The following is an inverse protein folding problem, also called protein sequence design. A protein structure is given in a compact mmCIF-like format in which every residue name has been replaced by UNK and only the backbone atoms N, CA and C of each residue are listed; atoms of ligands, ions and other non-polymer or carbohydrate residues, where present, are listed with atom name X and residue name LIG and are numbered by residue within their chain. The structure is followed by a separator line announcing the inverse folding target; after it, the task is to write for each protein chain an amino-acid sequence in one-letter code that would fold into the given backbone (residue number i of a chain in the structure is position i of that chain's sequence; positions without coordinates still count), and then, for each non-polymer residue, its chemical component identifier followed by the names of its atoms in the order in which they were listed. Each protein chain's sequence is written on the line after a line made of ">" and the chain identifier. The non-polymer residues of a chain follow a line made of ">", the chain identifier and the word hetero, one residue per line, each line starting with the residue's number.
data_IF_834404105928
#
_entry.id   IF_834404105928
#
_cell.length_a   1.000
_cell.length_b   1.000
_cell.length_c   1.000
_cell.angle_alpha   90.00
_cell.angle_beta   90.00
_cell.angle_gamma   90.00
#
_symmetry.space_group_name_H-M   'P 1'
#
loop_
_entity.id
_entity.type
_entity.pdbx_description
1 polymer ?
#
# COMPACT_ATOMS: atom_id res chain seq x y z
N UNK A 1 -12.93 -29.61 -8.53
CA UNK A 1 -12.82 -28.40 -7.07
C UNK A 1 -13.20 -28.93 -6.22
N UNK A 2 -12.07 -28.57 -5.08
CA UNK A 2 -13.11 -29.52 -4.14
C UNK A 2 -13.74 -28.95 -2.78
N UNK A 3 -15.00 -29.13 -3.02
CA UNK A 3 -16.49 -28.19 -1.88
C UNK A 3 -15.26 -28.73 -0.58
N UNK A 4 -15.23 -27.37 0.13
CA UNK A 4 -14.97 -27.16 1.82
C UNK A 4 -16.02 -26.71 2.52
N UNK A 5 -16.08 -26.71 4.03
CA UNK A 5 -16.05 -25.96 5.02
C UNK A 5 -15.52 -25.02 4.77
N UNK A 6 -16.55 -23.62 5.25
CA UNK A 6 -16.31 -22.09 5.24
C UNK A 6 -15.37 -21.96 4.07
N UNK A 7 -14.82 -22.47 2.79
CA UNK A 7 -13.99 -21.60 2.41
C UNK A 7 -14.06 -20.14 2.68
N UNK A 8 -12.51 -19.67 1.95
CA UNK A 8 -12.47 -18.52 2.08
C UNK A 8 -11.25 -18.02 1.04
N UNK A 9 -11.44 -16.72 0.33
CA UNK A 9 -10.59 -15.85 0.43
C UNK A 9 -9.79 -14.83 1.04
N UNK A 10 -8.71 -14.10 0.46
CA UNK A 10 -7.96 -13.11 1.48
C UNK A 10 -6.78 -12.36 1.40
N UNK A 11 -7.24 -11.36 0.38
CA UNK A 11 -6.07 -10.59 0.38
C UNK A 11 -5.18 -9.74 2.27
N UNK A 12 -3.64 -10.19 1.83
CA UNK A 12 -2.90 -9.39 2.74
C UNK A 12 -2.50 -8.20 1.94
N UNK A 13 -2.84 -6.87 2.97
CA UNK A 13 -2.71 -5.26 2.66
C UNK A 13 -1.17 -5.12 2.62
N UNK A 14 -0.84 -5.98 3.09
CA UNK A 14 1.12 -5.68 4.00
C UNK A 14 1.19 -4.11 5.24
N UNK A 15 0.22 -3.55 4.90
CA UNK A 15 -0.03 -2.62 5.64
C UNK A 15 -1.28 -2.66 6.61
N UNK A 16 -1.40 -1.49 7.56
CA UNK A 16 -3.07 -1.11 8.21
C UNK A 16 -4.11 -0.67 7.39
N UNK A 17 -4.53 -0.35 7.14
CA UNK A 17 -5.47 0.30 6.20
C UNK A 17 -6.84 0.35 6.70
N UNK A 18 -7.68 2.36 6.56
CA UNK A 18 -8.81 2.00 6.80
C UNK A 18 -9.46 2.23 5.84
N UNK A 19 -10.39 0.97 5.28
CA UNK A 19 -10.86 0.43 4.07
C UNK A 19 -12.25 0.80 3.77
N UNK A 20 -12.62 1.99 3.27
CA UNK A 20 -13.88 2.42 2.80
C UNK A 20 -14.63 1.74 2.39
N UNK A 21 -14.34 1.21 1.36
CA UNK A 21 -15.58 0.40 0.35
C UNK A 21 -14.62 -1.28 -0.31
N UNK A 22 -15.08 -2.45 -0.46
CA UNK A 22 -14.87 -3.18 -1.25
C UNK A 22 -15.72 -3.77 -2.40
N UNK A 23 -15.09 -4.12 -3.75
CA UNK A 23 -15.90 -4.12 -4.60
C UNK A 23 -15.60 -5.28 -4.85
N UNK A 24 -16.49 -6.37 -5.50
CA UNK A 24 -16.71 -7.77 -5.65
C UNK A 24 -17.36 -7.75 -7.21
N UNK A 25 -16.63 -8.53 -7.77
CA UNK A 25 -17.16 -8.87 -9.39
C UNK A 25 -17.63 -10.70 -9.07
N UNK A 26 -18.44 -11.01 -9.23
CA UNK A 26 -18.85 -12.13 -9.50
C UNK A 26 -18.61 -12.70 -10.48
N UNK A 27 -18.34 -14.36 -10.56
CA UNK A 27 -18.07 -15.50 -11.80
C UNK A 27 -18.99 -14.71 -12.76
N UNK A 28 -18.80 -15.06 -14.35
CA UNK A 28 -20.13 -14.73 -15.24
C UNK A 28 -20.98 -16.28 -15.16
N UNK A 29 -20.16 -17.23 -14.51
CA UNK A 29 -21.22 -18.81 -14.61
C UNK A 29 -21.12 -19.10 -13.41
N UNK A 30 -22.61 -19.82 -12.77
CA UNK A 30 -22.75 -20.47 -11.67
C UNK A 30 -22.45 -19.25 -10.40
N UNK A 31 -22.80 -17.75 -10.22
CA UNK A 31 -22.62 -17.27 -9.52
C UNK A 31 -23.96 -17.01 -8.36
N UNK A 32 -24.70 -17.80 -8.03
CA UNK A 32 -25.24 -18.29 -7.22
C UNK A 32 -24.34 -18.70 -5.30
N UNK A 33 -23.66 -19.21 -6.61
CA UNK A 33 -22.63 -19.94 -5.02
C UNK A 33 -22.18 -18.49 -4.19
N UNK A 34 -22.30 -16.99 -4.41
CA UNK A 34 -21.80 -16.38 -3.75
C UNK A 34 -22.65 -15.91 -2.48
N UNK A 35 -23.78 -16.26 -2.87
CA UNK A 35 -24.96 -15.89 -2.11
C UNK A 35 -24.85 -16.61 -0.41
N UNK A 36 -25.03 -15.19 0.68
CA UNK A 36 -24.31 -15.36 1.81
C UNK A 36 -22.83 -15.11 2.47
N UNK A 37 -22.13 -15.35 1.07
CA UNK A 37 -20.46 -14.92 1.53
C UNK A 37 -20.55 -13.57 2.44
N UNK A 38 -19.48 -13.58 2.99
CA UNK A 38 -19.29 -12.82 3.91
C UNK A 38 -18.00 -11.68 3.72
N UNK A 39 -18.05 -10.76 3.52
CA UNK A 39 -16.53 -9.34 3.89
C UNK A 39 -16.55 -9.53 4.97
N UNK A 40 -15.22 -9.39 5.68
CA UNK A 40 -14.23 -9.01 6.95
C UNK A 40 -13.28 -8.59 6.53
N UNK A 41 -12.82 -7.50 8.08
CA UNK A 41 -12.11 -7.27 7.74
C UNK A 41 -11.66 -6.63 9.17
N UNK A 42 -9.88 -6.69 9.13
CA UNK A 42 -9.00 -6.75 10.39
C UNK A 42 -7.61 -7.15 9.97
N UNK A 43 -7.08 -7.26 11.36
CA UNK A 43 -5.58 -7.61 11.52
C UNK A 43 -5.33 -9.15 12.05
N UNK A 44 -6.02 -9.93 12.01
CA UNK A 44 -6.32 -10.84 12.72
C UNK A 44 -5.94 -12.00 11.46
N UNK A 45 -4.84 -13.14 10.96
CA UNK A 45 -4.78 -14.21 10.72
C UNK A 45 -6.21 -14.89 10.25
N UNK A 46 -6.86 -15.29 11.85
CA UNK A 46 -7.53 -15.95 11.92
C UNK A 46 -9.02 -15.38 11.38
N UNK A 47 -10.00 -16.32 10.28
CA UNK A 47 -11.26 -14.93 9.69
C UNK A 47 -12.50 -14.40 10.75
N UNK A 48 -12.38 -15.56 11.87
CA UNK A 48 -13.52 -15.22 12.85
C UNK A 48 -13.40 -13.92 13.46
N UNK A 49 -12.13 -13.84 14.06
CA UNK A 49 -11.60 -12.69 14.60
C UNK A 49 -11.73 -11.02 13.93
N UNK A 50 -12.07 -11.13 12.59
CA UNK A 50 -11.84 -9.68 11.91
C UNK A 50 -13.57 -9.40 11.96
N UNK A 51 -13.61 -8.15 11.87
CA UNK A 51 -14.29 -7.88 11.76
C UNK A 51 -15.77 -7.51 10.61
N UNK A 52 -16.87 -8.22 10.30
CA UNK A 52 -17.59 -8.22 9.61
C UNK A 52 -18.19 -6.62 8.60
N UNK A 53 -17.81 -6.21 7.75
CA UNK A 53 -18.09 -5.15 6.79
C UNK A 53 -19.18 -5.81 6.23
N UNK A 54 -20.01 -6.09 5.12
CA UNK A 54 -21.30 -6.56 4.74
C UNK A 54 -21.18 -8.31 4.49
N UNK A 55 -22.09 -8.40 4.14
CA UNK A 55 -23.18 -9.65 3.84
C UNK A 55 -23.60 -9.74 2.23
N UNK A 56 -23.35 -10.47 1.46
CA UNK A 56 -23.71 -10.62 0.01
C UNK A 56 -24.95 -11.30 -0.09
N UNK A 57 -26.15 -10.92 -0.09
CA UNK A 57 -27.01 -11.60 0.05
C UNK A 57 -27.35 -12.32 -1.25
N UNK A 58 -27.17 -11.33 -2.29
CA UNK A 58 -27.20 -11.92 -4.04
C UNK A 58 -26.67 -11.61 -4.52
N UNK A 59 -25.69 -11.99 -5.67
CA UNK A 59 -24.84 -11.44 -6.91
C UNK A 59 -24.75 -12.07 -8.06
N UNK A 60 -25.61 -11.47 -9.13
CA UNK A 60 -25.89 -11.96 -9.96
C UNK A 60 -24.29 -12.43 -11.41
N UNK A 61 -24.49 -13.48 -11.77
CA UNK A 61 -23.52 -13.79 -12.99
C UNK A 61 -22.79 -12.64 -12.94
N UNK A 62 -21.60 -12.62 -12.98
CA UNK A 62 -20.76 -11.40 -13.49
C UNK A 62 -20.79 -9.82 -13.38
N UNK A 63 -21.75 -9.63 -12.47
CA UNK A 63 -21.96 -8.64 -11.81
C UNK A 63 -21.29 -8.44 -11.02
N UNK A 64 -20.70 -6.83 -10.52
CA UNK A 64 -19.97 -5.94 -9.96
C UNK A 64 -20.88 -5.56 -8.60
N UNK A 65 -20.34 -5.80 -7.81
CA UNK A 65 -21.20 -4.74 -6.48
C UNK A 65 -20.57 -4.06 -5.60
N UNK A 66 -20.59 -3.12 -5.09
CA UNK A 66 -19.85 -2.41 -4.18
C UNK A 66 -20.32 -2.73 -2.65
N UNK A 67 -19.51 -2.86 -1.58
CA UNK A 67 -19.74 -2.80 -0.33
C UNK A 67 -19.35 -1.54 0.48
N UNK A 68 -20.08 -0.80 1.15
CA UNK A 68 -19.44 0.24 1.99
C UNK A 68 -18.74 -0.28 3.92
N UNK A 69 -17.59 -0.01 3.65
CA UNK A 69 -17.23 -0.65 5.19
C UNK A 69 -16.64 0.32 5.96
N UNK A 70 -17.29 1.50 5.65
CA UNK A 70 -17.39 3.20 7.01
C UNK A 70 -15.68 3.33 7.43
N UNK A 71 -14.55 2.85 6.94
CA UNK A 71 -13.52 3.01 7.08
C UNK A 71 -12.72 2.11 8.14
N UNK A 72 -13.48 0.80 8.39
CA UNK A 72 -12.61 -0.25 9.39
C UNK A 72 -11.24 -0.34 8.97
N UNK A 73 -10.35 -0.57 10.21
CA UNK A 73 -9.65 -0.76 10.18
C UNK A 73 -8.66 -2.45 10.09
N UNK A 74 -7.91 -2.39 9.22
CA UNK A 74 -7.28 -3.70 8.76
C UNK A 74 -6.09 -3.91 7.67
N UNK A 75 -5.03 -4.59 7.98
CA UNK A 75 -4.14 -5.40 7.13
C UNK A 75 -5.13 -6.52 5.95
N UNK A 76 -5.82 -7.38 6.38
CA UNK A 76 -6.37 -8.73 5.95
C UNK A 76 -7.96 -8.18 5.54
N UNK A 77 -8.41 -8.41 4.17
CA UNK A 77 -9.71 -8.23 3.88
C UNK A 77 -10.36 -9.88 3.32
N UNK A 78 -10.94 -10.46 3.89
CA UNK A 78 -11.40 -11.49 3.64
C UNK A 78 -12.88 -11.72 3.38
N UNK A 79 -12.83 -12.76 2.39
CA UNK A 79 -14.28 -13.06 1.62
C UNK A 79 -14.63 -14.68 2.05
N UNK A 80 -15.26 -14.79 2.69
CA UNK A 80 -15.52 -16.27 3.36
C UNK A 80 -17.14 -16.81 2.93
N UNK A 81 -17.53 -18.11 2.38
CA UNK A 81 -18.78 -18.38 2.61
C UNK A 81 -19.23 -19.34 3.30
N UNK A 82 -20.14 -19.24 4.27
CA UNK A 82 -20.38 -19.90 5.13
C UNK A 82 -20.98 -21.16 4.84
N UNK A 83 -20.74 -22.03 5.87
CA UNK A 83 -21.35 -23.67 5.46
C UNK A 83 -20.76 -24.25 4.84
N UNK A 84 -21.27 -25.64 5.38
CA UNK A 84 -20.55 -27.06 4.44
C UNK A 84 -21.04 -27.36 3.04
N UNK A 85 -19.89 -27.88 2.22
CA UNK A 85 -19.97 -28.26 0.54
C UNK A 85 -20.09 -26.79 -0.25
N UNK A 86 -19.47 -25.51 0.40
CA UNK A 86 -19.00 -24.47 -0.68
C UNK A 86 -17.94 -24.29 -1.56
N UNK A 87 -17.98 -23.62 -2.43
CA UNK A 87 -16.94 -23.09 -3.11
C UNK A 87 -16.99 -21.44 -3.31
N UNK A 88 -16.07 -20.93 -3.16
CA UNK A 88 -15.26 -19.34 -2.48
C UNK A 88 -15.25 -19.28 -4.63
N UNK A 89 -15.55 -18.36 -5.36
CA UNK A 89 -15.36 -17.92 -7.08
C UNK A 89 -15.42 -16.91 -7.61
N UNK A 90 -14.71 -15.64 -7.08
CA UNK A 90 -14.68 -14.48 -7.13
C UNK A 90 -13.90 -14.06 -8.85
N UNK A 91 -14.24 -13.06 -9.47
CA UNK A 91 -13.62 -12.48 -10.82
C UNK A 91 -12.14 -11.73 -10.37
N UNK A 92 -12.87 -10.45 -9.69
CA UNK A 92 -12.12 -9.43 -9.38
C UNK A 92 -12.46 -9.27 -7.64
N UNK A 93 -12.15 -8.56 -6.66
CA UNK A 93 -11.78 -7.69 -5.67
C UNK A 93 -11.19 -6.82 -5.42
N UNK A 94 -11.68 -5.67 -5.55
CA UNK A 94 -11.25 -4.40 -5.16
C UNK A 94 -11.12 -3.76 -3.81
N UNK A 95 -10.45 -3.39 -3.30
CA UNK A 95 -10.05 -2.92 -2.01
C UNK A 95 -9.95 -1.07 -1.68
N UNK A 96 -10.47 -0.30 -1.62
CA UNK A 96 -10.53 1.08 -1.49
C UNK A 96 -10.57 1.53 0.03
N UNK A 97 -9.14 2.03 0.43
CA UNK A 97 -9.05 2.62 2.20
C UNK A 97 -7.54 3.48 1.82
N UNK A 98 -7.19 3.93 2.67
CA UNK A 98 -6.15 5.13 3.13
C UNK A 98 -5.10 3.84 4.11
N UNK A 99 -3.95 4.41 4.62
CA UNK A 99 -3.20 3.75 5.83
C UNK A 99 -3.94 4.36 6.52
N UNK A 100 -4.05 3.67 7.79
CA UNK A 100 -4.42 3.62 9.35
C UNK A 100 -3.18 4.90 9.80
N UNK A 101 -3.25 5.60 9.99
CA UNK A 101 -2.12 6.89 10.58
C UNK A 101 -0.88 7.46 9.98
N UNK A 102 -0.28 8.41 10.70
CA UNK A 102 0.80 8.80 9.68
C UNK A 102 2.41 7.61 9.08
N UNK A 103 2.08 7.89 7.60
CA UNK A 103 2.49 7.24 6.77
C UNK A 103 4.24 8.08 7.10
N UNK A 104 4.58 8.75 7.38
CA UNK A 104 5.83 9.37 7.26
C UNK A 104 6.75 8.42 8.27
N UNK A 105 6.25 7.88 8.91
CA UNK A 105 7.03 6.67 10.16
C UNK A 105 7.70 5.60 9.32
N UNK A 106 7.83 4.88 8.43
CA UNK A 106 7.93 4.08 7.68
C UNK A 106 8.95 4.49 6.58
N UNK A 107 9.31 6.10 6.51
CA UNK A 107 9.77 6.55 5.32
C UNK A 107 11.18 6.24 5.34
N UNK A 108 11.83 6.95 4.40
CA UNK A 108 13.77 7.51 4.67
C UNK A 108 13.58 8.94 4.40
N UNK A 109 14.52 9.23 5.34
CA UNK A 109 14.80 10.73 5.11
C UNK A 109 15.92 11.60 4.69
N UNK A 110 16.23 12.39 4.41
CA UNK A 110 16.92 13.54 4.18
C UNK A 110 17.59 14.48 4.07
N UNK A 111 18.26 15.79 4.29
CA UNK A 111 17.90 17.01 4.48
C UNK A 111 19.73 17.60 3.63
N UNK A 112 19.71 19.02 3.36
CA UNK A 112 20.59 19.48 2.72
C UNK A 112 22.43 18.98 3.41
N UNK A 113 22.09 19.61 4.36
CA UNK A 113 23.39 19.70 5.95
C UNK A 113 22.53 19.39 7.19
N UNK A 114 23.58 18.51 7.80
CA UNK A 114 23.14 18.40 9.34
C UNK A 114 24.06 19.89 10.33
N UNK A 115 23.45 20.23 11.06
CA UNK A 115 23.73 20.81 12.38
C UNK A 115 23.92 20.14 13.42
N UNK A 116 25.05 19.50 13.75
CA UNK A 116 25.36 18.74 14.95
C UNK A 116 24.87 17.47 15.03
N UNK A 117 24.23 16.88 16.25
CA UNK A 117 23.33 15.96 15.80
C UNK A 117 21.75 16.07 15.77
N UNK A 118 21.21 16.89 15.31
CA UNK A 118 19.85 17.19 14.38
C UNK A 118 19.51 16.38 13.08
N UNK A 119 19.79 15.32 12.87
CA UNK A 119 19.50 14.68 11.75
C UNK A 119 18.45 14.40 11.44
N UNK A 120 18.05 14.23 10.09
CA UNK A 120 16.74 13.97 9.40
C UNK A 120 15.92 13.22 9.73
N UNK A 121 16.21 11.81 10.73
CA UNK A 121 14.93 11.31 11.13
C UNK A 121 13.91 11.35 11.88
N UNK A 122 14.91 12.62 12.65
CA UNK A 122 13.77 12.92 13.95
C UNK A 122 12.87 13.42 13.47
N UNK A 123 12.80 14.13 12.38
CA UNK A 123 11.31 14.51 12.07
C UNK A 123 10.00 13.46 11.97
N UNK A 124 10.64 12.78 11.76
CA UNK A 124 9.60 11.34 11.43
C UNK A 124 9.68 10.09 12.45
N UNK A 125 10.09 10.21 13.69
CA UNK A 125 10.33 9.41 14.97
C UNK A 125 8.94 9.49 15.73
N UNK A 126 8.23 10.50 15.83
CA UNK A 126 6.60 10.18 16.22
C UNK A 126 7.09 10.55 17.68
N UNK A 127 8.22 11.58 18.08
CA UNK A 127 8.49 12.44 19.11
C UNK A 127 8.62 13.95 18.56
N UNK A 128 7.59 14.55 18.93
CA UNK A 128 7.04 16.18 18.61
C UNK A 128 8.07 16.74 19.46
N UNK A 129 9.34 16.41 19.88
CA UNK A 129 9.88 17.33 20.53
C UNK A 129 9.59 18.48 21.40
N UNK A 130 8.45 18.13 22.29
CA UNK A 130 7.92 18.55 23.25
C UNK A 130 8.83 18.46 24.42
N UNK A 131 9.59 17.63 24.94
CA UNK A 131 9.63 17.38 26.31
C UNK A 131 11.46 17.38 26.10
N UNK A 132 12.13 17.46 25.24
CA UNK A 132 13.62 17.38 25.10
C UNK A 132 13.66 18.33 24.12
N UNK A 133 14.10 19.31 24.34
CA UNK A 133 14.19 20.68 23.02
C UNK A 133 15.04 20.78 22.34
N UNK A 134 16.50 20.30 22.21
CA UNK A 134 17.53 19.82 21.80
C UNK A 134 18.02 18.81 21.23
N UNK A 135 17.43 17.55 21.14
CA UNK A 135 17.92 16.82 20.52
C UNK A 135 16.39 15.61 19.81
N UNK A 136 15.38 16.25 19.46
CA UNK A 136 13.87 15.51 19.43
C UNK A 136 13.53 15.94 17.84
N UNK A 137 14.55 17.57 17.17
CA UNK A 137 14.35 18.27 16.12
C UNK A 137 15.46 17.89 14.96
N UNK A 138 14.63 18.39 13.67
CA UNK A 138 16.23 18.07 12.83
C UNK A 138 16.60 19.17 12.70
N UNK A 139 17.56 19.85 11.96
CA UNK A 139 18.29 21.58 11.59
C UNK A 139 19.09 21.16 10.67
N UNK A 140 19.28 21.60 9.38
CA UNK A 140 20.53 22.74 8.70
C UNK A 140 21.17 23.01 9.54
N UNK A 141 22.23 23.36 8.42
CA UNK A 141 23.24 24.62 8.87
C UNK A 141 22.59 25.68 7.86
N UNK A 142 23.23 26.93 8.80
CA UNK A 142 23.00 27.73 7.66
C UNK A 142 23.39 27.95 6.14
N UNK A 143 22.56 28.09 5.12
CA UNK A 143 22.92 28.29 3.83
C UNK A 143 22.21 28.66 2.78
N UNK A 144 22.10 28.43 1.35
CA UNK A 144 21.08 28.88 0.71
C UNK A 144 20.24 27.89 0.67
N UNK A 145 18.61 27.95 0.33
CA UNK A 145 17.60 26.99 -0.05
C UNK A 145 18.04 25.94 1.19
N UNK A 146 17.99 25.67 2.10
CA UNK A 146 17.87 24.59 2.77
C UNK A 146 16.40 23.81 2.83
N UNK A 147 17.28 22.18 2.43
CA UNK A 147 15.52 21.44 2.64
C UNK A 147 15.69 20.54 3.01
N UNK A 148 14.49 19.57 3.53
CA UNK A 148 14.75 18.20 4.11
C UNK A 148 13.61 17.42 3.02
N UNK A 149 13.92 16.23 3.25
CA UNK A 149 13.59 14.89 2.01
C UNK A 149 12.36 13.96 2.43
N UNK A 150 11.49 14.02 2.33
CA UNK A 150 11.07 11.77 3.03
C UNK A 150 10.84 11.39 1.45
N UNK A 151 11.53 10.25 1.81
CA UNK A 151 10.41 9.19 0.86
C UNK A 151 9.69 8.08 1.64
N UNK A 152 8.87 7.82 0.74
CA UNK A 152 7.47 7.64 1.58
C UNK A 152 7.63 6.22 0.81
N UNK A 153 8.30 5.23 0.37
CA UNK A 153 8.81 4.53 -0.41
C UNK A 153 7.69 3.81 -1.32
N UNK A 154 6.77 4.59 -1.14
CA UNK A 154 5.62 4.41 -2.52
C UNK A 154 4.93 5.32 -2.49
N UNK A 155 4.25 5.84 -3.64
CA UNK A 155 3.77 6.85 -4.29
C UNK A 155 2.00 7.08 -3.48
N UNK A 156 1.75 8.24 -3.15
CA UNK A 156 0.76 8.28 -2.23
C UNK A 156 -0.35 9.14 -2.56
N UNK A 157 -1.20 9.11 -2.69
CA UNK A 157 -2.57 10.49 -2.70
C UNK A 157 -2.59 11.48 -1.12
N UNK A 158 -1.62 11.99 -0.93
CA UNK A 158 -1.46 12.80 0.08
C UNK A 158 -2.40 13.72 0.32
N UNK A 159 -3.28 13.49 1.04
CA UNK A 159 -4.58 14.23 1.58
C UNK A 159 -4.49 15.29 2.76
N UNK A 160 -3.36 15.52 3.61
CA UNK A 160 -2.52 16.62 4.44
C UNK A 160 -0.86 15.81 4.96
N UNK A 161 -0.61 17.11 5.21
CA UNK A 161 0.70 17.23 6.34
C UNK A 161 0.86 18.05 7.09
N UNK A 162 1.28 17.15 8.09
CA UNK A 162 1.14 18.17 9.57
C UNK A 162 2.66 18.46 10.06
N UNK A 163 2.61 19.16 10.44
CA UNK A 163 4.39 20.32 11.00
C UNK A 163 4.52 20.67 11.83
N UNK A 164 5.20 20.05 13.21
CA UNK A 164 5.59 20.77 14.15
C UNK A 164 6.93 21.81 13.95
N UNK A 165 6.52 22.42 15.20
CA UNK A 165 7.75 23.69 15.15
C UNK A 165 8.22 23.40 15.88
N UNK A 166 9.39 23.97 16.15
CA UNK A 166 10.39 24.38 17.38
C UNK A 166 10.00 24.61 18.44
N UNK A 167 9.86 24.51 19.72
CA UNK A 167 9.55 25.00 21.42
C UNK A 167 9.94 26.47 22.06
N UNK A 168 11.86 25.87 21.41
CA UNK A 168 12.34 26.72 22.65
C UNK A 168 12.69 28.41 22.30
N UNK A 169 13.18 28.33 21.48
CA UNK A 169 13.38 29.36 20.57
C UNK A 169 12.97 29.46 18.89
N UNK A 170 12.93 30.76 18.12
CA UNK A 170 13.64 30.59 16.94
C UNK A 170 11.89 29.69 15.94
N UNK A 171 11.04 30.05 16.39
CA UNK A 171 10.12 29.77 15.75
C UNK A 171 9.73 30.42 14.36
N UNK A 172 10.53 31.59 13.73
CA UNK A 172 10.06 32.22 13.36
C UNK A 172 11.42 31.85 11.97
N UNK A 173 11.88 30.74 12.16
CA UNK A 173 13.02 29.92 10.97
C UNK A 173 12.13 29.09 9.88
N UNK A 174 11.23 28.93 10.65
CA UNK A 174 10.03 28.20 9.27
C UNK A 174 9.21 28.81 8.75
N UNK A 175 9.30 30.37 8.92
CA UNK A 175 8.49 31.00 8.23
C UNK A 175 8.96 31.20 6.47
N UNK A 176 8.13 30.98 5.66
CA UNK A 176 8.22 31.14 4.26
C UNK A 176 8.19 29.68 3.93
N UNK A 177 8.61 28.82 4.91
CA UNK A 177 8.96 27.12 3.81
C UNK A 177 7.66 26.26 3.42
N UNK A 178 8.12 25.96 2.57
CA UNK A 178 7.40 25.52 1.13
C UNK A 178 7.12 23.65 1.43
N UNK A 179 6.07 23.72 1.37
CA UNK A 179 5.93 21.89 1.29
C UNK A 179 5.36 21.74 0.15
N UNK A 180 6.41 21.14 -0.17
CA UNK A 180 6.21 20.20 -1.79
C UNK A 180 6.22 18.95 -1.89
N UNK A 181 5.23 18.22 -2.88
CA UNK A 181 4.73 17.18 -2.96
C UNK A 181 5.18 16.50 -4.61
N UNK A 182 5.90 15.48 -4.93
CA UNK A 182 5.26 14.52 -5.92
C UNK A 182 6.80 13.68 -6.37
N UNK A 183 6.96 12.80 -7.54
CA UNK A 183 7.75 11.94 -7.96
C UNK A 183 9.21 12.17 -8.82
N UNK A 184 9.02 13.63 -8.79
CA UNK A 184 10.56 14.26 -8.99
C UNK A 184 11.83 14.15 -8.12
N UNK A 185 13.01 13.68 -8.36
CA UNK A 185 13.90 14.00 -7.62
C UNK A 185 14.59 14.98 -8.35
N UNK A 186 14.44 15.72 -9.35
CA UNK A 186 15.20 17.32 -10.23
C UNK A 186 15.32 18.14 -8.49
N UNK A 187 16.25 18.51 -8.85
CA UNK A 187 16.81 20.21 -7.80
C UNK A 187 16.60 19.35 -6.62
N UNK A 188 16.66 17.77 -6.06
CA UNK A 188 16.15 16.97 -5.01
C UNK A 188 14.79 17.23 -4.58
N UNK A 189 14.10 17.22 -5.37
CA UNK A 189 12.64 17.17 -5.50
C UNK A 189 12.09 18.43 -4.98
N UNK A 190 13.17 19.43 -4.96
CA UNK A 190 12.16 20.76 -4.26
C UNK A 190 11.77 21.68 -5.52
N UNK A 191 11.79 20.81 -6.89
CA UNK A 191 10.58 21.55 -8.00
C UNK A 191 9.78 21.26 -8.07
N UNK A 192 8.87 20.11 -7.03
CA UNK A 192 7.71 19.22 -7.04
C UNK A 192 6.13 20.15 -6.98
N UNK A 193 5.47 19.92 -6.97
CA UNK A 193 4.29 21.23 -6.87
C UNK A 193 4.22 21.54 -5.38
N UNK A 194 4.00 22.97 -5.42
CA UNK A 194 4.11 23.12 -3.75
C UNK A 194 2.33 22.89 -3.46
N UNK A 195 2.63 22.16 -2.38
CA UNK A 195 0.92 21.44 -1.28
C UNK A 195 0.98 22.93 -0.63
N UNK A 196 1.59 23.84 0.35
CA UNK A 196 1.16 24.81 1.17
C UNK A 196 2.36 25.42 1.55
N UNK A 197 2.73 27.11 1.80
CA UNK A 197 3.09 27.94 2.25
C UNK A 197 3.20 27.95 3.41
N UNK A 198 4.11 27.69 4.40
CA UNK A 198 3.85 28.13 5.83
C UNK A 198 4.14 29.38 6.16
N UNK A 199 3.15 30.10 6.19
CA UNK A 199 3.87 31.86 6.71
C UNK A 199 4.04 32.02 8.15
N UNK A 200 3.66 30.77 9.20
CA UNK A 200 4.19 30.88 10.42
C UNK A 200 3.45 29.46 11.08
N UNK A 201 4.38 28.79 12.26
CA UNK A 201 4.18 27.93 13.29
C UNK A 201 4.26 28.46 14.40
N UNK A 202 3.55 28.54 15.35
CA UNK A 202 4.20 29.23 17.10
C UNK A 202 5.18 28.46 17.49
N UNK A 203 5.86 28.71 18.45
CA UNK A 203 6.89 27.67 19.26
C UNK A 203 6.13 26.55 19.82
N UNK A 204 6.34 25.65 19.16
CA UNK A 204 6.14 24.12 19.82
C UNK A 204 4.63 23.83 19.57
N UNK A 205 4.11 24.36 18.44
CA UNK A 205 2.93 24.15 17.92
C UNK A 205 2.76 23.41 16.86
N UNK A 206 1.56 22.11 16.44
CA UNK A 206 1.64 21.66 15.22
C UNK A 206 0.62 22.46 14.58
N UNK A 207 0.62 22.44 13.01
CA UNK A 207 -0.03 22.85 11.72
C UNK A 207 -0.45 22.00 11.28
N UNK A 208 -1.54 21.63 10.56
CA UNK A 208 -2.03 20.80 9.80
C UNK A 208 -2.07 21.32 8.15
N UNK A 209 -1.33 21.18 7.27
CA UNK A 209 -2.04 21.52 5.75
C UNK A 209 -2.53 20.60 5.05
N UNK A 210 -4.04 20.94 4.53
CA UNK A 210 -4.41 20.16 3.18
C UNK A 210 -3.65 20.05 1.97
N UNK A 211 -3.35 19.32 1.52
CA UNK A 211 -2.71 19.26 0.03
C UNK A 211 -3.66 18.52 -1.01
N UNK A 212 -5.05 18.42 -0.76
CA UNK A 212 -5.48 18.12 -2.28
C UNK A 212 -5.60 16.46 -2.74
N UNK A 213 -5.28 15.74 -2.11
CA UNK A 213 -5.07 14.65 -2.36
C UNK A 213 -4.02 14.59 -3.55
N UNK A 214 -2.75 15.44 -3.40
CA UNK A 214 -1.38 15.39 -4.44
C UNK A 214 -1.39 13.83 -4.33
N UNK A 215 -0.52 13.89 -5.29
CA UNK A 215 -0.23 12.39 -5.69
C UNK A 215 1.58 12.78 -5.70
N UNK A 216 2.25 11.92 -5.28
CA UNK A 216 3.71 11.89 -4.84
C UNK A 216 4.48 11.04 -4.24
N UNK A 217 5.47 10.49 -4.21
CA UNK A 217 6.15 9.65 -3.39
C UNK A 217 7.28 10.74 -2.48
N UNK A 218 7.68 11.47 -2.59
CA UNK A 218 8.42 12.60 -2.09
C UNK A 218 7.51 13.84 -1.38
N UNK A 219 7.82 13.91 0.16
CA UNK A 219 7.37 15.22 0.16
C UNK A 219 8.71 15.82 1.16
N UNK A 220 8.77 17.24 0.36
CA UNK A 220 9.77 17.91 0.43
C UNK A 220 9.36 19.28 1.25
N UNK A 221 10.45 19.52 2.19
CA UNK A 221 10.39 20.83 2.40
C UNK A 221 11.54 21.83 2.44
N UNK A 222 11.52 23.03 1.86
CA UNK A 222 12.39 23.64 1.60
C UNK A 222 12.37 25.02 2.07
N UNK A 223 12.82 26.28 2.42
CA UNK A 223 13.16 27.29 2.40
C UNK A 223 14.08 28.36 1.14
N UNK A 224 13.04 28.36 0.78
CA UNK A 224 13.66 29.35 -0.29
C UNK A 224 14.25 30.88 0.25
N UNK A 225 15.35 30.99 -0.33
CA UNK A 225 16.24 32.24 0.09
C UNK A 225 17.77 32.01 0.80
N UNK A 226 18.82 32.92 1.20
CA UNK A 226 19.91 33.10 1.45
C UNK A 226 19.75 33.04 3.15
N UNK A 227 20.83 32.41 3.49
CA UNK A 227 21.44 32.31 4.85
C UNK A 227 20.00 32.04 5.74
N UNK A 228 19.51 30.49 5.42
CA UNK A 228 18.28 30.14 5.99
C UNK A 228 18.69 28.97 6.72
N UNK A 229 17.79 28.60 7.97
CA UNK A 229 18.13 27.08 8.64
C UNK A 229 16.67 26.47 8.10
N UNK A 230 16.35 25.70 8.32
CA UNK A 230 15.34 24.82 8.15
C UNK A 230 15.41 23.85 9.61
N UNK A 231 14.55 24.22 10.37
CA UNK A 231 14.53 23.53 11.36
C UNK A 231 12.78 22.94 11.88
N UNK A 232 12.64 21.39 11.97
CA UNK A 232 11.56 20.42 11.79
C UNK A 232 11.83 19.65 13.14
N UNK A 233 10.74 19.68 13.99
CA UNK A 233 10.36 18.81 15.25
C UNK A 233 9.76 17.47 14.49
N UNK A 234 8.56 17.87 14.17
CA UNK A 234 7.85 16.59 13.45
C UNK A 234 7.11 16.52 12.13
N UNK A 235 6.67 15.46 11.30
CA UNK A 235 6.47 15.74 10.21
C UNK A 235 5.60 14.81 10.02
N UNK A 236 4.18 14.63 10.04
CA UNK A 236 3.19 14.05 10.06
C UNK A 236 2.97 13.61 8.37
N UNK A 237 2.54 12.58 7.85
CA UNK A 237 1.77 12.45 6.41
C UNK A 237 0.99 11.51 6.23
N UNK A 238 -0.57 12.17 5.96
CA UNK A 238 -1.20 11.24 5.75
C UNK A 238 -1.83 11.47 4.41
N UNK A 239 -2.36 10.14 4.45
CA UNK A 239 -2.75 9.72 2.40
C UNK A 239 -3.25 8.65 2.49
N UNK A 240 -4.01 8.00 1.16
CA UNK A 240 -4.11 6.91 0.22
C UNK A 240 -2.80 6.87 -0.69
N UNK A 241 -2.88 5.11 -0.46
CA UNK A 241 -1.95 4.49 -1.32
C UNK A 241 -3.05 4.57 -2.70
N UNK A 242 -2.56 4.80 -4.35
CA UNK A 242 -3.10 4.97 -5.02
C UNK A 242 -3.78 3.34 -5.02
N UNK A 243 -4.89 3.15 -5.59
CA UNK A 243 -5.90 1.71 -5.98
C UNK A 243 -5.03 0.66 -5.98
N UNK A 244 -4.54 0.24 -4.92
CA UNK A 244 -3.96 -1.09 -4.86
C UNK A 244 -4.72 -2.09 -6.09
N UNK A 245 -4.51 -1.93 -7.30
CA UNK A 245 -5.60 -2.98 -7.91
C UNK A 245 -4.58 -4.30 -7.97
N UNK A 246 -5.04 -5.41 -7.05
CA UNK A 246 -4.16 -6.78 -7.13
C UNK A 246 -5.23 -7.62 -7.58
N UNK A 247 -4.98 -7.87 -9.01
CA UNK A 247 -5.30 -8.59 -10.19
C UNK A 247 -4.69 -10.24 -9.76
N UNK A 248 -5.89 -11.31 -9.70
CA UNK A 248 -5.35 -12.67 -9.17
C UNK A 248 -5.25 -13.18 -10.35
N UNK A 249 -4.08 -13.79 -11.11
CA UNK A 249 -3.93 -14.49 -12.11
C UNK A 249 -3.97 -15.83 -12.10
N UNK A 250 -4.77 -17.28 -12.10
CA UNK A 250 -5.08 -18.21 -12.13
C UNK A 250 -4.01 -19.22 -13.67
N UNK A 251 -2.87 -19.64 -13.29
CA UNK A 251 -2.07 -19.72 -14.13
C UNK A 251 -2.33 -21.63 -14.18
N UNK A 252 -2.52 -21.68 -15.42
CA UNK A 252 -2.39 -23.72 -15.17
C UNK A 252 -1.08 -23.78 -16.60
N UNK A 253 0.27 -24.82 -16.17
CA UNK A 253 1.37 -24.53 -17.03
C UNK A 253 1.38 -25.89 -17.33
N UNK A 254 1.51 -26.07 -18.25
CA UNK A 254 2.22 -27.44 -19.08
C UNK A 254 3.77 -27.56 -18.78
N UNK A 255 4.60 -28.17 -18.14
CA UNK A 255 5.54 -28.61 -17.20
C UNK A 255 6.16 -29.68 -17.00
N UNK A 256 7.88 -30.17 -17.76
CA UNK A 256 8.50 -31.07 -17.01
C UNK A 256 9.06 -30.87 -15.95
N UNK A 257 9.17 -29.40 -14.99
CA UNK A 257 9.88 -29.31 -14.09
C UNK A 257 9.10 -28.51 -12.89
N UNK A 258 9.34 -29.40 -11.62
CA UNK A 258 8.74 -29.38 -10.61
C UNK A 258 8.55 -27.88 -10.53
N UNK A 259 7.33 -27.52 -10.37
CA UNK A 259 6.67 -26.20 -9.87
C UNK A 259 7.01 -25.75 -8.35
N UNK A 260 6.51 -27.47 -7.66
CA UNK A 260 6.81 -26.47 -6.15
C UNK A 260 8.16 -26.37 -5.67
N UNK A 261 8.95 -26.47 -6.74
CA UNK A 261 10.54 -25.75 -6.28
C UNK A 261 10.54 -24.29 -6.15
N UNK A 262 10.85 -23.69 -4.93
CA UNK A 262 10.83 -21.90 -4.91
C UNK A 262 12.13 -21.23 -5.90
N UNK A 263 12.92 -22.53 -6.59
CA UNK A 263 14.09 -21.36 -7.21
C UNK A 263 13.35 -21.42 -8.98
N UNK A 264 12.70 -22.50 -9.04
CA UNK A 264 12.08 -22.32 -10.26
C UNK A 264 10.75 -21.64 -10.79
N UNK A 265 10.02 -21.68 -9.27
CA UNK A 265 8.67 -20.42 -8.95
C UNK A 265 9.72 -18.96 -9.21
N UNK A 266 10.86 -18.62 -8.81
CA UNK A 266 10.91 -17.37 -8.84
C UNK A 266 11.12 -16.81 -9.79
N UNK A 267 12.17 -18.20 -11.09
CA UNK A 267 12.36 -17.36 -12.51
C UNK A 267 11.09 -17.62 -13.27
N UNK A 268 10.79 -18.06 -12.62
CA UNK A 268 9.32 -17.95 -13.76
C UNK A 268 8.42 -16.49 -13.05
N UNK A 269 7.82 -16.12 -12.25
CA UNK A 269 7.71 -14.72 -11.89
C UNK A 269 8.51 -13.45 -12.30
N UNK A 270 10.23 -13.80 -12.09
CA UNK A 270 11.40 -13.18 -13.23
C UNK A 270 10.80 -12.76 -14.60
N UNK A 271 10.69 -14.00 -15.59
CA UNK A 271 10.08 -13.85 -16.82
C UNK A 271 8.87 -13.48 -17.00
N UNK A 272 7.88 -13.75 -16.07
CA UNK A 272 6.47 -13.68 -16.38
C UNK A 272 6.82 -11.02 -16.37
N UNK A 273 7.25 -11.10 -15.41
CA UNK A 273 7.46 -9.62 -14.83
C UNK A 273 7.74 -8.71 -16.33
N UNK A 274 8.90 -9.30 -16.99
CA UNK A 274 10.05 -9.15 -18.17
C UNK A 274 9.01 -8.54 -19.18
N UNK A 275 7.87 -10.32 -19.43
CA UNK A 275 6.92 -10.13 -21.00
C UNK A 275 5.75 -9.22 -20.15
N UNK A 276 5.23 -8.65 -19.29
CA UNK A 276 4.23 -8.18 -18.64
C UNK A 276 5.01 -6.59 -18.93
N UNK A 277 6.53 -5.91 -18.66
CA UNK A 277 7.00 -4.50 -19.12
C UNK A 277 6.79 -4.29 -20.64
N UNK A 278 7.49 -5.37 -21.18
CA UNK A 278 7.07 -5.12 -22.92
C UNK A 278 5.97 -5.04 -23.07
N UNK A 279 4.88 -5.04 -22.57
CA UNK A 279 3.14 -4.80 -22.62
C UNK A 279 3.02 -3.36 -22.23
N UNK A 280 3.96 -2.60 -21.70
CA UNK A 280 3.52 -1.49 -21.02
C UNK A 280 2.96 -1.64 -19.27
N UNK A 281 3.66 -2.99 -18.54
CA UNK A 281 2.84 -2.96 -17.24
C UNK A 281 4.44 -2.81 -16.60
N UNK A 282 4.91 -1.62 -16.17
CA UNK A 282 6.09 -1.26 -15.64
C UNK A 282 6.29 -1.19 -14.33
N UNK A 283 4.97 -1.06 -13.32
CA UNK A 283 5.34 -0.86 -11.87
C UNK A 283 4.15 -2.39 -11.26
N UNK A 284 4.57 -3.75 -11.78
CA UNK A 284 3.76 -4.25 -11.09
C UNK A 284 5.16 -5.47 -10.15
N UNK A 285 4.26 -5.68 -8.76
CA UNK A 285 5.16 -7.04 -8.37
C UNK A 285 3.97 -8.05 -8.39
N UNK A 286 4.99 -8.95 -8.73
CA UNK A 286 4.19 -10.28 -8.79
C UNK A 286 5.17 -11.34 -7.86
N UNK A 287 3.56 -11.71 -7.07
CA UNK A 287 4.15 -13.10 -5.83
C UNK A 287 3.39 -13.91 -5.90
N UNK A 288 3.61 -15.15 -5.70
CA UNK A 288 2.83 -16.61 -5.57
C UNK A 288 1.53 -16.04 -4.50
N UNK A 289 0.16 -16.66 -5.00
CA UNK A 289 -0.49 -16.38 -3.72
C UNK A 289 -0.93 -17.39 -3.13
N UNK A 290 -0.39 -19.03 -3.82
CA UNK A 290 -0.38 -20.02 -3.31
C UNK A 290 0.72 -20.92 -4.03
N UNK A 291 1.68 -21.61 -3.20
CA UNK A 291 2.30 -23.13 -3.94
C UNK A 291 1.43 -23.57 -4.92
N UNK A 292 1.80 -23.54 -5.99
CA UNK A 292 1.67 -24.44 -7.38
C UNK A 292 1.61 -26.32 -6.85
N UNK A 293 0.21 -26.45 -7.48
CA UNK A 293 -0.07 -27.75 -7.28
C UNK A 293 -0.04 -28.43 -8.14
N UNK A 294 0.50 -30.26 -8.35
CA UNK A 294 0.80 -30.52 -9.75
C UNK A 294 -0.80 -31.44 -9.32
N UNK A 295 -1.09 -31.19 -11.46
CA UNK A 295 -2.29 -31.85 -11.41
C UNK A 295 -2.34 -33.13 -12.31
N UNK A 296 -1.84 -34.47 -12.07
CA UNK A 296 -1.35 -35.66 -12.90
C UNK A 296 -3.13 -35.38 -13.43
N UNK A 297 -3.32 -35.13 -14.81
CA UNK A 297 -4.00 -35.49 -16.12
C UNK A 297 -3.86 -37.19 -16.22
N UNK A 298 -4.46 -38.42 -15.72
CA UNK A 298 -5.17 -39.31 -16.25
C UNK A 298 -5.33 -39.23 -17.89
N UNK A 299 -4.02 -39.49 -19.10
CA UNK A 299 -4.28 -39.65 -20.50
C UNK A 299 -4.98 -41.08 -20.37
N UNK A 300 -6.11 -41.64 -20.16
CA UNK A 300 -6.45 -42.84 -20.85
C UNK A 300 -5.78 -43.03 -22.29
N UNK A 301 -4.79 -43.53 -22.23
CA UNK A 301 -3.96 -44.70 -23.22
C UNK A 301 -5.30 -45.29 -23.70
N UNK A 302 -5.77 -45.37 -25.13
CA UNK A 302 -6.99 -45.85 -25.81
C UNK A 302 -6.32 -47.37 -25.93
N UNK A 303 -7.43 -48.25 -25.48
CA UNK A 303 -6.73 -50.11 -25.71
C UNK A 303 -6.49 -49.85 -27.12
N UNK A 304 -5.49 -49.95 -27.28
CA UNK A 304 -4.43 -50.66 -28.61
C UNK A 304 -4.74 -52.28 -28.10
N UNK A 305 -5.08 -52.87 -29.72
CA UNK A 305 -5.61 -54.09 -30.43
C UNK A 305 -4.79 -54.70 -30.17
N UNK A 306 -4.01 -55.50 -28.88
CA UNK A 306 -3.03 -56.21 -29.69
C UNK A 306 -3.62 -57.13 -30.95
N UNK A 307 -2.76 -57.09 -32.03
CA UNK A 307 -3.11 -57.97 -33.40
C UNK A 307 -2.86 -59.41 -32.94
N UNK A 308 -3.47 -60.26 -34.07
CA UNK A 308 -3.12 -61.66 -34.18
C UNK A 308 -2.01 -61.92 -34.72
N UNK A 309 -1.13 -62.96 -34.23
CA UNK A 309 0.04 -63.58 -34.52
C UNK A 309 -0.12 -65.07 -34.62
N UNK A 310 -0.26 -65.64 -35.32
CA UNK A 310 0.04 -67.26 -35.96
C UNK A 310 -0.33 -68.30 -34.84
#
# INVERSE_FOLDING_TARGET
>A
MDKKTDPWWRVDLLKVYRVNRVIITNRPTLGSRINGAVIRIGNFRDIYNNTICAVISSLADGATATFSCGGMEGRYVIVHIPGDQKIVCLSEVEVYGYLAGNVAVNGATTQSSTFGNWVAEKAIDSNRGLQQVNTSCVSTLNETNPWWRLDLCDVYRISKVVVTNRKDCCAEQINGAEIRIGNSLENNGNDNPICAVIPAIPAGESYSYSCGEMEGRYVNMIIPGEMKILTLCEVEVYGQVPVLKRSFVKMQFNSRVDLTDPSVGENLLKQLGSVLADRGFTNVTLRWSQTPKQVIQKVNAGKGRCGNGK
#
